data_IF_944553158390
#
_entry.id   IF_944553158390
#
_cell.length_a   1.000
_cell.length_b   1.000
_cell.length_c   1.000
_cell.angle_alpha   90.00
_cell.angle_beta   90.00
_cell.angle_gamma   90.00
#
_symmetry.space_group_name_H-M   'P 1'
#
loop_
_entity.id
_entity.type
_entity.pdbx_description
1 polymer ?
#
# COMPACT_ATOMS: atom_id res chain seq x y z
N UNK A 1 0.88 -19.94 -20.28
CA UNK A 1 0.87 -17.84 -19.58
C UNK A 1 0.47 -18.45 -18.20
N UNK A 2 1.85 -18.38 -17.61
CA UNK A 2 1.32 -18.78 -16.34
C UNK A 2 0.70 -16.96 -15.56
N UNK A 3 -0.61 -17.46 -14.75
CA UNK A 3 -1.88 -16.29 -13.97
C UNK A 3 -0.62 -16.21 -13.07
N UNK A 4 0.56 -15.99 -13.09
CA UNK A 4 1.27 -15.78 -11.52
C UNK A 4 1.46 -14.06 -11.30
N UNK A 5 1.07 -13.85 -10.03
CA UNK A 5 1.12 -11.84 -9.82
C UNK A 5 2.40 -12.44 -8.65
N UNK A 6 2.84 -11.25 -8.86
CA UNK A 6 4.51 -11.14 -7.39
C UNK A 6 3.08 -10.85 -6.66
N UNK A 7 3.80 -10.74 -5.31
CA UNK A 7 2.85 -10.01 -4.18
C UNK A 7 3.96 -9.40 -3.18
N UNK A 8 2.81 -8.13 -3.27
CA UNK A 8 3.20 -7.12 -1.44
C UNK A 8 1.94 -7.13 -0.25
N UNK A 9 2.40 -8.10 0.36
CA UNK A 9 1.20 -7.12 1.39
C UNK A 9 1.99 -6.15 2.54
N UNK A 10 1.12 -5.48 2.67
CA UNK A 10 1.21 -4.06 3.20
C UNK A 10 0.44 -4.56 4.35
N UNK A 11 1.23 -4.20 6.04
CA UNK A 11 0.56 -4.18 6.91
C UNK A 11 0.84 -2.76 7.77
N UNK A 12 -0.54 -2.24 8.24
CA UNK A 12 -0.69 -0.91 8.78
C UNK A 12 -1.04 -1.74 10.51
N UNK A 13 -0.35 -0.92 10.92
CA UNK A 13 -0.71 -1.85 12.64
C UNK A 13 -1.59 -0.30 12.94
N UNK A 14 -1.74 -0.43 14.49
CA UNK A 14 -2.26 0.62 15.50
C UNK A 14 -1.28 2.01 15.34
N UNK A 15 -2.04 2.92 16.12
CA UNK A 15 -1.47 4.15 16.13
C UNK A 15 -0.38 4.12 17.54
N UNK A 16 1.06 4.36 16.98
CA UNK A 16 2.01 4.14 18.01
C UNK A 16 2.48 5.29 18.14
N UNK A 17 2.03 6.00 19.11
CA UNK A 17 2.52 7.30 20.14
C UNK A 17 4.46 8.04 20.11
N UNK A 18 5.00 6.64 20.71
CA UNK A 18 6.35 6.65 20.32
C UNK A 18 6.57 7.57 19.30
N UNK A 19 6.02 6.96 18.22
CA UNK A 19 6.87 7.58 16.89
C UNK A 19 5.81 8.24 16.68
N UNK A 20 4.56 8.49 16.89
CA UNK A 20 3.71 9.52 16.48
C UNK A 20 3.18 8.67 14.71
N UNK A 21 2.95 8.14 14.76
CA UNK A 21 2.17 7.46 13.56
C UNK A 21 1.76 6.42 13.09
N UNK A 22 1.42 5.60 12.53
CA UNK A 22 0.95 3.88 12.47
C UNK A 22 2.33 3.64 11.52
N UNK A 23 2.75 2.07 12.41
CA UNK A 23 3.84 1.77 12.01
C UNK A 23 2.84 0.71 10.92
N UNK A 24 4.04 0.72 9.25
CA UNK A 24 3.78 -0.39 8.72
C UNK A 24 5.08 -0.80 8.31
N UNK A 25 4.54 -2.17 7.48
CA UNK A 25 5.22 -3.39 7.42
C UNK A 25 5.07 -3.65 5.69
N UNK A 26 6.25 -4.18 5.06
CA UNK A 26 5.92 -5.21 4.03
C UNK A 26 6.20 -6.69 3.64
N UNK A 27 5.65 -7.66 3.51
CA UNK A 27 5.91 -8.40 3.28
C UNK A 27 6.15 -8.83 1.45
N UNK A 28 6.91 -9.59 0.98
CA UNK A 28 7.20 -9.84 -0.43
C UNK A 28 6.90 -11.30 -0.74
N UNK A 29 6.65 -12.02 -2.16
CA UNK A 29 6.54 -13.33 -1.93
C UNK A 29 7.86 -13.88 -1.92
N UNK A 30 8.81 -13.63 -1.95
CA UNK A 30 10.49 -13.70 -2.28
C UNK A 30 11.35 -13.62 -0.59
N UNK A 31 10.20 -13.66 0.11
CA UNK A 31 10.64 -14.06 1.66
C UNK A 31 10.86 -12.33 2.20
N UNK A 32 11.05 -11.37 1.51
CA UNK A 32 12.07 -10.30 1.81
C UNK A 32 11.08 -9.52 2.87
N UNK A 33 11.39 -9.05 3.87
CA UNK A 33 10.68 -8.09 5.04
C UNK A 33 11.11 -6.68 4.79
N UNK A 34 9.82 -5.84 4.99
CA UNK A 34 10.63 -4.41 5.29
C UNK A 34 9.58 -3.83 6.50
N UNK A 35 10.53 -3.47 7.56
CA UNK A 35 9.47 -2.98 8.45
C UNK A 35 10.62 -1.48 8.71
N UNK A 36 9.54 -0.25 9.95
CA UNK A 36 9.88 0.67 10.39
C UNK A 36 9.14 1.93 9.19
N UNK A 37 8.66 1.60 8.59
CA UNK A 37 7.50 2.64 7.60
C UNK A 37 6.90 3.30 8.43
N UNK A 38 6.41 4.27 8.24
CA UNK A 38 5.27 5.31 8.92
C UNK A 38 4.32 5.76 7.98
N UNK A 39 3.60 5.38 8.78
CA UNK A 39 1.99 6.63 7.60
C UNK A 39 1.77 7.57 9.05
N UNK A 40 1.14 8.82 8.23
CA UNK A 40 1.39 9.87 8.79
C UNK A 40 -0.18 10.11 7.57
N UNK A 41 -1.28 10.67 8.18
CA UNK A 41 -2.03 11.05 6.87
C UNK A 41 -2.38 12.69 7.35
N UNK A 42 -1.92 13.56 5.69
CA UNK A 42 -2.35 14.91 6.32
C UNK A 42 -3.62 15.31 5.70
N UNK A 43 -4.97 14.89 7.20
CA UNK A 43 -6.23 14.64 6.37
C UNK A 43 -6.50 16.21 5.81
N UNK A 44 -6.04 17.57 5.96
CA UNK A 44 -6.22 18.86 5.75
C UNK A 44 -5.75 18.52 4.38
N UNK A 45 -4.75 17.96 3.72
CA UNK A 45 -4.01 17.66 2.27
C UNK A 45 -4.91 17.10 1.66
N UNK A 46 -5.27 15.65 2.19
CA UNK A 46 -6.17 15.01 1.16
C UNK A 46 -7.81 15.74 1.32
N UNK A 47 -8.15 16.46 1.99
CA UNK A 47 -9.14 17.28 2.32
C UNK A 47 -9.39 18.55 1.04
N UNK A 48 -8.12 18.84 0.82
CA UNK A 48 -8.45 20.05 -0.60
C UNK A 48 -8.33 19.42 -1.77
N UNK A 49 -7.90 18.44 -2.20
CA UNK A 49 -8.09 17.25 -3.33
C UNK A 49 -9.06 16.57 -3.47
N UNK A 50 -10.29 16.43 -2.49
CA UNK A 50 -10.85 15.35 -2.87
C UNK A 50 -11.44 14.90 -3.96
N UNK A 51 -12.06 16.13 -4.57
CA UNK A 51 -12.65 16.25 -5.81
C UNK A 51 -11.48 15.88 -7.53
N UNK A 52 -10.63 15.80 -7.17
CA UNK A 52 -9.74 15.31 -7.90
C UNK A 52 -9.14 13.56 -7.56
N UNK A 53 -9.71 12.69 -8.37
CA UNK A 53 -9.43 11.02 -8.05
C UNK A 53 -7.93 11.18 -8.45
N UNK A 54 -7.19 11.33 -9.35
CA UNK A 54 -6.09 11.57 -9.52
C UNK A 54 -4.62 12.12 -7.98
N UNK A 55 -4.79 13.37 -7.80
CA UNK A 55 -4.65 13.92 -6.68
C UNK A 55 -4.75 13.35 -5.41
N UNK A 56 -5.55 13.42 -5.20
CA UNK A 56 -6.24 12.50 -3.91
C UNK A 56 -5.26 10.86 -4.19
N UNK A 57 -5.48 10.11 -5.08
CA UNK A 57 -4.75 8.76 -4.96
C UNK A 57 -3.58 8.83 -5.12
N UNK A 58 -2.77 9.88 -5.58
CA UNK A 58 -1.18 10.14 -5.67
C UNK A 58 -0.95 10.47 -3.62
N UNK A 59 -1.57 11.43 -3.88
CA UNK A 59 -1.56 12.01 -1.97
C UNK A 59 -1.74 10.73 -1.08
N UNK A 60 -2.56 9.83 -1.30
CA UNK A 60 -2.72 8.28 -0.44
C UNK A 60 -1.41 7.92 -0.73
N UNK A 61 -0.97 7.37 -1.78
CA UNK A 61 0.27 6.43 -2.12
C UNK A 61 1.39 7.44 -1.56
N UNK A 62 1.62 8.51 -1.96
CA UNK A 62 3.26 9.01 -0.96
C UNK A 62 2.89 8.98 0.45
N UNK A 63 1.90 9.50 1.14
CA UNK A 63 1.92 8.96 2.40
C UNK A 63 1.97 7.22 3.19
N UNK A 64 1.59 6.58 2.49
CA UNK A 64 1.03 5.12 2.36
C UNK A 64 2.69 4.36 2.15
N UNK A 65 3.18 4.65 0.71
CA UNK A 65 4.57 4.15 0.32
C UNK A 65 5.77 5.44 0.34
N UNK A 66 6.29 5.42 1.61
CA UNK A 66 7.59 6.13 2.00
C UNK A 66 8.42 5.47 2.41
N UNK A 67 9.61 5.51 2.59
CA UNK A 67 10.88 5.11 3.11
C UNK A 67 11.17 3.84 2.66
N UNK A 68 10.90 2.70 3.94
CA UNK A 68 11.21 1.29 3.88
C UNK A 68 10.00 0.81 2.90
N UNK A 69 8.56 1.42 2.78
CA UNK A 69 7.51 0.23 2.43
C UNK A 69 7.88 1.09 0.47
N UNK A 70 8.20 2.20 0.23
CA UNK A 70 8.85 2.81 -1.09
C UNK A 70 9.40 1.64 -1.16
N UNK A 71 10.43 1.51 -0.43
CA UNK A 71 11.53 0.53 -1.14
C UNK A 71 11.30 -0.87 -1.56
N UNK A 72 10.24 -1.00 -0.44
CA UNK A 72 9.58 -2.66 -0.39
C UNK A 72 8.80 -2.61 -1.98
N UNK A 73 7.72 -1.78 -2.30
CA UNK A 73 7.28 -1.19 -3.36
C UNK A 73 7.97 -1.40 -4.79
N UNK A 74 8.83 -0.68 -4.65
CA UNK A 74 10.01 -0.56 -5.92
C UNK A 74 10.68 -1.65 -6.14
N UNK A 75 11.54 -2.61 -5.13
CA UNK A 75 11.18 -4.19 -5.37
C UNK A 75 10.73 -4.67 -5.62
N UNK A 76 9.31 -5.10 -5.66
CA UNK A 76 8.26 -5.52 -5.91
C UNK A 76 7.93 -5.46 -7.22
N UNK A 77 7.82 -4.16 -7.80
CA UNK A 77 7.57 -3.89 -8.97
C UNK A 77 8.47 -4.07 -10.21
N UNK A 78 9.57 -3.79 -10.08
CA UNK A 78 11.06 -4.39 -10.53
C UNK A 78 11.17 -5.97 -10.70
N UNK A 79 10.76 -6.56 -9.71
CA UNK A 79 10.86 -7.84 -10.02
C UNK A 79 9.31 -8.63 -10.67
N UNK A 80 8.02 -8.04 -10.59
CA UNK A 80 6.97 -7.87 -11.53
C UNK A 80 7.38 -7.66 -12.74
N UNK A 81 7.83 -7.05 -12.91
CA UNK A 81 8.29 -6.49 -14.41
C UNK A 81 9.59 -7.59 -15.17
N UNK A 82 9.99 -8.04 -14.25
CA UNK A 82 11.61 -9.42 -14.68
C UNK A 82 10.66 -10.85 -14.57
N UNK A 83 9.98 -11.11 -13.73
CA UNK A 83 9.04 -12.05 -13.70
C UNK A 83 7.52 -12.59 -14.08
N UNK A 84 6.67 -11.89 -13.96
CA UNK A 84 5.48 -11.55 -14.08
C UNK A 84 4.74 -11.15 -15.08
N UNK A 85 5.83 -10.04 -15.94
CA UNK A 85 5.04 -9.38 -17.00
C UNK A 85 4.19 -8.24 -16.46
N UNK A 86 5.36 -7.73 -15.32
CA UNK A 86 4.39 -6.73 -14.37
C UNK A 86 3.26 -6.58 -13.73
N UNK A 87 2.88 -8.17 -13.64
CA UNK A 87 1.40 -8.33 -12.48
C UNK A 87 2.02 -8.72 -11.24
N UNK A 88 1.61 -7.46 -10.22
CA UNK A 88 1.88 -7.48 -8.94
C UNK A 88 1.04 -7.69 -8.14
N UNK A 89 0.53 -7.95 -7.13
CA UNK A 89 -0.85 -8.02 -6.46
C UNK A 89 -0.40 -7.25 -5.47
N UNK A 90 -1.32 -6.16 -4.88
CA UNK A 90 -1.03 -5.49 -3.96
C UNK A 90 -2.07 -5.59 -3.08
N UNK A 91 -1.66 -6.27 -1.81
CA UNK A 91 -2.24 -6.54 -0.59
C UNK A 91 -2.14 -5.51 0.72
N UNK A 92 -3.46 -4.82 1.26
CA UNK A 92 -3.79 -4.08 2.04
C UNK A 92 -4.14 -4.64 3.81
N UNK A 93 -3.49 -4.99 4.34
CA UNK A 93 -4.16 -5.38 5.88
C UNK A 93 -3.84 -4.21 6.77
N UNK A 94 -5.23 -3.95 6.94
CA UNK A 94 -5.19 -2.71 7.99
C UNK A 94 -5.60 -3.20 9.49
N UNK A 95 -4.84 -3.48 10.67
CA UNK A 95 -5.26 -3.84 11.79
C UNK A 95 -6.24 -3.32 12.76
N UNK A 96 -6.84 -4.23 13.38
CA UNK A 96 -8.69 -3.71 14.08
C UNK A 96 -7.83 -1.55 15.46
N UNK A 97 -7.23 -2.25 15.63
CA UNK A 97 -6.87 -0.95 16.25
C UNK A 97 -6.04 0.04 15.24
N UNK A 98 -6.54 0.07 13.80
CA UNK A 98 -6.49 1.14 13.25
C UNK A 98 -7.64 1.33 12.31
N UNK A 99 -9.12 0.96 13.05
CA UNK A 99 -10.12 0.75 12.06
C UNK A 99 -10.49 1.85 11.21
N UNK A 100 -10.08 3.39 11.99
CA UNK A 100 -10.35 4.23 11.20
C UNK A 100 -9.77 4.52 9.94
N UNK A 101 -8.35 3.78 9.55
CA UNK A 101 -8.10 3.98 8.29
C UNK A 101 -8.69 3.39 7.61
N UNK A 102 -9.99 2.26 7.83
CA UNK A 102 -10.84 1.55 6.95
C UNK A 102 -12.03 2.31 6.24
N UNK A 103 -12.23 3.41 6.92
CA UNK A 103 -12.91 4.59 6.58
C UNK A 103 -12.20 5.23 4.74
N UNK A 104 -10.89 5.10 4.77
CA UNK A 104 -10.05 5.97 3.62
C UNK A 104 -10.12 5.03 2.79
N UNK A 105 -11.00 5.75 1.01
CA UNK A 105 -10.75 5.24 -0.33
C UNK A 105 -9.61 4.37 -0.87
N UNK A 106 -8.73 3.56 -0.20
CA UNK A 106 -7.45 3.06 -0.58
C UNK A 106 -7.43 2.48 -2.04
N UNK A 107 -8.96 1.80 -2.34
CA UNK A 107 -9.22 1.99 -3.94
C UNK A 107 -9.02 2.77 -5.13
N UNK A 108 -8.71 4.21 -3.85
CA UNK A 108 -8.75 5.77 -5.17
C UNK A 108 -6.79 5.46 -5.08
N UNK A 109 -6.26 4.44 -4.18
CA UNK A 109 -4.42 4.49 -5.21
C UNK A 109 -4.24 4.92 -6.47
N UNK A 110 -3.33 6.05 -6.74
CA UNK A 110 -2.73 5.96 -7.94
C UNK A 110 -1.20 5.97 -7.62
N UNK A 111 -0.43 5.52 -8.65
CA UNK A 111 1.23 5.69 -8.64
C UNK A 111 1.32 6.19 -9.98
N UNK A 112 2.90 6.89 -9.87
CA UNK A 112 3.72 6.76 -11.32
C UNK A 112 4.12 5.66 -12.21
N UNK A 113 3.00 5.65 -13.23
CA UNK A 113 3.94 4.49 -13.66
C UNK A 113 4.34 5.06 -15.13
N UNK A 114 5.76 4.81 -15.45
CA UNK A 114 6.37 5.30 -16.43
C UNK A 114 6.33 7.07 -16.47
N UNK A 115 6.87 7.81 -15.54
CA UNK A 115 6.27 8.99 -15.38
C UNK A 115 4.23 9.59 -15.39
N UNK A 116 3.64 8.65 -15.76
CA UNK A 116 2.35 9.07 -15.48
C UNK A 116 1.01 8.84 -14.69
N UNK A 117 0.64 9.26 -13.88
CA UNK A 117 -0.65 8.92 -13.10
C UNK A 117 -1.47 7.56 -13.33
N UNK A 118 -1.40 6.58 -12.65
CA UNK A 118 -2.51 5.53 -13.02
C UNK A 118 -3.00 4.69 -12.08
N UNK A 119 -4.84 4.70 -12.34
CA UNK A 119 -4.96 4.29 -10.92
C UNK A 119 -4.58 2.75 -10.60
N UNK A 120 -3.73 2.96 -9.35
CA UNK A 120 -3.30 1.19 -8.50
C UNK A 120 -4.26 0.08 -8.74
N UNK A 121 -5.82 0.30 -8.13
CA UNK A 121 -6.67 -0.65 -7.91
C UNK A 121 -7.13 -0.87 -8.71
N UNK A 122 -7.52 -0.40 -9.67
CA UNK A 122 -8.18 -0.40 -11.03
C UNK A 122 -7.98 -0.86 -12.19
N UNK A 123 -6.39 -1.42 -11.59
CA UNK A 123 -5.65 -2.27 -13.18
C UNK A 123 -5.74 -3.58 -12.94
N UNK A 124 -6.08 -4.35 -13.97
CA UNK A 124 -5.41 -6.11 -14.03
C UNK A 124 -4.34 -6.24 -13.52
N UNK A 125 -3.28 -5.76 -14.06
CA UNK A 125 -2.03 -5.68 -13.63
C UNK A 125 -1.56 -5.59 -11.83
N UNK A 126 -2.46 -4.54 -11.57
CA UNK A 126 -2.49 -4.89 -9.99
C UNK A 126 -3.50 -4.47 -9.51
N UNK A 127 -3.78 -6.08 -8.92
CA UNK A 127 -4.94 -6.91 -8.41
C UNK A 127 -5.01 -6.13 -6.84
N UNK A 128 -6.36 -5.46 -6.92
CA UNK A 128 -5.76 -4.85 -5.18
C UNK A 128 -6.78 -5.68 -4.29
N UNK A 129 -6.56 -5.78 -2.97
CA UNK A 129 -7.40 -6.36 -2.11
C UNK A 129 -6.89 -5.49 -0.30
N UNK A 130 -7.99 -5.71 0.10
CA UNK A 130 -8.28 -4.89 1.27
C UNK A 130 -8.61 -5.56 2.71
N UNK A 131 -7.97 -6.31 3.34
CA UNK A 131 -8.31 -7.40 4.33
C UNK A 131 -8.60 -6.30 5.97
N UNK A 132 -9.35 -7.02 6.05
CA UNK A 132 -9.66 -6.59 7.91
C UNK A 132 -9.03 -7.39 8.70
N UNK A 133 -8.35 -7.44 9.98
CA UNK A 133 -7.73 -8.36 10.98
C UNK A 133 -8.93 -9.07 11.26
N UNK A 134 -9.40 -10.27 11.41
CA UNK A 134 -9.57 -11.13 12.55
C UNK A 134 -8.61 -11.46 13.50
N UNK A 135 -8.42 -11.22 14.85
CA UNK A 135 -7.39 -11.16 15.61
C UNK A 135 -6.49 -12.77 15.20
N UNK A 136 -5.53 -12.64 14.63
CA UNK A 136 -4.25 -14.06 15.15
C UNK A 136 -3.63 -13.96 16.03
N UNK A 137 -4.23 -14.78 17.35
CA UNK A 137 -3.41 -14.57 18.39
C UNK A 137 -1.69 -14.75 17.91
N UNK A 138 -0.85 -14.06 18.55
CA UNK A 138 0.24 -14.68 18.58
C UNK A 138 0.46 -15.72 19.35
N UNK A 139 1.94 -16.43 18.27
CA UNK A 139 2.03 -17.97 18.71
C UNK A 139 2.59 -17.75 20.25
#
# INVERSE_FOLDING_TARGET
MSDAYGDILIRIRPWDETIDAYPVEARLDDGSFFAGGRLRLDRQALLQVETDPQAYGLELFYALFDGPIRRAYDKATGRAEALTEGRLRVRLWIDRGAAELQALPWERLYHLHRGRPVPLAASTLTPFSRYVGLEIPEP
#
